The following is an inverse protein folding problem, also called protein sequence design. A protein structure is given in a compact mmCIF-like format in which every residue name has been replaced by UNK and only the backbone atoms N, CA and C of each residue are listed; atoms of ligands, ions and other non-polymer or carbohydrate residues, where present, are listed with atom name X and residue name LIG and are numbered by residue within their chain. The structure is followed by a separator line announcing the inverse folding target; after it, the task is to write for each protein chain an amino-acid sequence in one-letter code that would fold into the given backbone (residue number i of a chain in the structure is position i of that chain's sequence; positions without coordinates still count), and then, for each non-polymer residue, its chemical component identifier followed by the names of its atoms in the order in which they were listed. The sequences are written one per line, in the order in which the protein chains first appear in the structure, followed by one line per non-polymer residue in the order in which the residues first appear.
data_IF_235338103064
#
_entry.id   IF_235338103064
#
_cell.length_a   1.000
_cell.length_b   1.000
_cell.length_c   1.000
_cell.angle_alpha   90.00
_cell.angle_beta   90.00
_cell.angle_gamma   90.00
#
_symmetry.space_group_name_H-M   'P 1'
#
loop_
_entity.id
_entity.type
_entity.pdbx_description
1 polymer ?
#
# COMPACT_ATOMS: atom_id res chain seq x y z
N UNK A 1 -12.48 51.15 -36.27
CA UNK A 1 -12.37 49.85 -36.36
C UNK A 1 -11.31 49.75 -35.09
N UNK A 2 -11.61 50.08 -34.38
CA UNK A 2 -11.18 49.81 -32.21
C UNK A 2 -11.87 48.89 -31.73
N UNK A 3 -13.31 48.50 -32.12
CA UNK A 3 -14.20 47.70 -31.18
C UNK A 3 -14.07 46.08 -31.12
N UNK A 4 -13.34 45.60 -32.07
CA UNK A 4 -12.76 43.92 -32.42
C UNK A 4 -11.57 43.54 -31.72
N UNK A 5 -10.96 44.91 -31.80
CA UNK A 5 -9.38 44.49 -31.28
C UNK A 5 -9.72 44.05 -29.68
N UNK A 6 -10.18 44.38 -29.17
CA UNK A 6 -10.30 44.34 -27.41
C UNK A 6 -11.09 42.91 -27.27
N UNK A 7 -12.04 42.65 -28.05
CA UNK A 7 -12.57 41.73 -28.03
C UNK A 7 -12.02 40.30 -28.41
N UNK A 8 -11.33 40.23 -29.29
CA UNK A 8 -10.19 39.45 -29.37
C UNK A 8 -9.06 39.55 -28.28
N UNK A 9 -8.65 40.09 -27.90
CA UNK A 9 -7.69 40.31 -27.34
C UNK A 9 -7.63 40.12 -25.58
N UNK A 10 -9.29 40.43 -25.20
CA UNK A 10 -10.24 39.60 -23.82
C UNK A 10 -10.25 38.14 -24.26
N UNK A 11 -10.66 37.56 -25.34
CA UNK A 11 -11.34 36.47 -25.41
C UNK A 11 -9.73 35.73 -25.30
N UNK A 12 -8.20 35.91 -26.06
CA UNK A 12 -7.15 35.83 -26.34
C UNK A 12 -6.19 35.30 -24.35
N UNK A 13 -6.74 36.40 -23.65
CA UNK A 13 -6.04 36.67 -22.10
C UNK A 13 -7.57 35.76 -21.43
N UNK A 14 -8.74 35.55 -21.70
CA UNK A 14 -9.52 35.02 -20.75
C UNK A 14 -9.43 33.11 -21.45
N UNK A 15 -8.97 32.53 -22.78
CA UNK A 15 -8.89 31.07 -23.54
C UNK A 15 -7.34 30.76 -22.84
N UNK A 16 -6.23 31.99 -22.67
CA UNK A 16 -4.69 31.24 -22.40
C UNK A 16 -4.76 30.60 -21.27
N UNK A 17 -5.38 30.96 -19.65
CA UNK A 17 -4.92 30.43 -18.56
C UNK A 17 -5.69 29.13 -18.58
N UNK A 18 -6.82 28.94 -19.23
CA UNK A 18 -7.71 27.70 -19.67
C UNK A 18 -7.20 26.54 -20.41
N UNK A 19 -6.15 26.97 -21.43
CA UNK A 19 -5.20 26.18 -22.12
C UNK A 19 -4.01 25.38 -21.14
N UNK A 20 -3.60 26.50 -21.15
CA UNK A 20 -2.45 26.62 -20.22
C UNK A 20 -2.70 25.35 -18.75
N UNK A 21 -3.73 25.12 -18.52
CA UNK A 21 -4.26 24.32 -17.15
C UNK A 21 -4.59 23.25 -17.87
N UNK A 22 -5.49 23.29 -18.92
CA UNK A 22 -5.91 22.08 -19.34
C UNK A 22 -4.61 20.83 -20.21
N UNK A 23 -3.54 22.41 -20.22
CA UNK A 23 -2.22 21.22 -20.51
C UNK A 23 -1.55 20.90 -19.93
N UNK A 24 -1.16 21.49 -18.88
CA UNK A 24 -1.10 21.19 -17.13
C UNK A 24 -1.41 19.85 -16.58
N UNK A 25 -2.66 20.10 -16.29
CA UNK A 25 -3.24 18.67 -16.07
C UNK A 25 -3.52 17.89 -17.09
N UNK A 26 -3.19 17.54 -18.55
CA UNK A 26 -3.03 16.39 -19.27
C UNK A 26 -2.10 16.01 -18.77
N UNK A 27 -0.32 16.64 -18.77
CA UNK A 27 0.50 16.47 -18.46
C UNK A 27 1.13 15.83 -17.19
N UNK A 28 0.75 16.40 -16.20
CA UNK A 28 -0.02 15.83 -15.04
C UNK A 28 -0.04 14.17 -14.80
N UNK A 29 -1.51 14.36 -15.57
CA UNK A 29 -2.25 12.92 -15.67
C UNK A 29 -1.66 11.81 -16.64
N UNK A 30 -0.54 11.88 -17.13
CA UNK A 30 0.04 11.45 -17.96
C UNK A 30 1.38 11.37 -17.34
N UNK A 31 1.80 12.12 -16.47
CA UNK A 31 3.16 11.60 -15.44
C UNK A 31 2.68 10.61 -14.48
N UNK A 32 1.58 11.21 -14.13
CA UNK A 32 1.09 10.13 -12.79
C UNK A 32 0.72 8.94 -13.42
N UNK A 33 0.01 8.53 -14.88
CA UNK A 33 -0.34 7.24 -15.27
C UNK A 33 0.86 6.60 -15.23
N UNK A 34 1.75 7.11 -16.06
CA UNK A 34 3.31 6.59 -16.26
C UNK A 34 3.92 5.87 -14.80
N UNK A 35 3.94 6.95 -13.75
CA UNK A 35 4.43 6.23 -12.74
C UNK A 35 3.36 5.40 -11.85
N UNK A 36 2.33 5.50 -11.62
CA UNK A 36 1.66 4.55 -11.16
C UNK A 36 1.59 2.89 -12.15
N UNK A 37 2.08 3.06 -13.47
CA UNK A 37 2.21 1.87 -13.94
C UNK A 37 3.66 0.75 -13.70
N UNK A 38 4.81 2.12 -13.46
CA UNK A 38 5.83 1.47 -12.84
C UNK A 38 5.55 1.06 -11.51
N UNK A 39 5.28 1.57 -10.50
CA UNK A 39 4.97 1.38 -8.97
C UNK A 39 3.86 0.08 -9.01
N UNK A 40 3.10 0.02 -9.77
CA UNK A 40 1.98 -1.27 -9.69
C UNK A 40 2.78 -2.35 -10.31
N UNK A 41 3.25 -2.60 -11.50
CA UNK A 41 4.67 -3.66 -11.73
C UNK A 41 5.66 -3.85 -10.68
N UNK A 42 6.37 -2.72 -9.99
CA UNK A 42 7.15 -3.17 -8.94
C UNK A 42 6.24 -3.68 -7.58
N UNK A 43 5.41 -2.78 -7.28
CA UNK A 43 4.91 -3.65 -6.24
C UNK A 43 3.96 -5.08 -6.64
N UNK A 44 3.56 -5.41 -7.67
CA UNK A 44 3.18 -6.84 -8.04
C UNK A 44 4.26 -7.64 -8.00
N UNK A 45 5.62 -7.49 -8.49
CA UNK A 45 6.50 -8.40 -8.27
C UNK A 45 6.85 -8.35 -7.36
N UNK A 46 7.26 -6.90 -6.55
CA UNK A 46 7.98 -7.41 -4.80
C UNK A 46 7.45 -7.51 -4.32
N UNK A 47 5.89 -7.69 -4.16
CA UNK A 47 4.71 -8.53 -2.77
C UNK A 47 4.81 -10.05 -3.46
N UNK A 48 4.64 -10.76 -4.81
CA UNK A 48 4.88 -11.66 -5.20
C UNK A 48 5.73 -12.22 -4.97
N UNK A 49 7.65 -12.04 -4.63
CA UNK A 49 8.53 -12.18 -4.29
C UNK A 49 8.24 -12.49 -2.45
N UNK A 50 7.70 -11.68 -1.83
CA UNK A 50 7.08 -11.97 -0.18
C UNK A 50 6.06 -12.97 -0.23
N UNK A 51 5.19 -13.02 -0.92
CA UNK A 51 4.30 -14.08 -0.68
C UNK A 51 4.96 -15.45 -1.00
N UNK A 52 5.81 -15.46 -2.15
CA UNK A 52 6.34 -16.79 -2.44
C UNK A 52 7.28 -16.87 -1.43
N UNK A 53 8.32 -16.22 -0.60
CA UNK A 53 8.97 -16.34 0.59
C UNK A 53 8.22 -17.12 1.77
N UNK A 54 8.16 -15.90 2.37
CA UNK A 54 6.98 -15.84 3.55
C UNK A 54 6.08 -17.44 3.15
N UNK A 55 5.40 -17.47 2.15
CA UNK A 55 4.50 -18.60 2.00
C UNK A 55 5.24 -20.29 1.77
N UNK A 56 6.42 -20.70 1.19
CA UNK A 56 6.96 -22.12 1.37
C UNK A 56 8.64 -21.50 1.51
N UNK A 57 9.15 -20.60 1.96
CA UNK A 57 10.70 -21.01 2.41
C UNK A 57 11.02 -20.30 3.73
N UNK A 58 9.69 -19.54 4.19
CA UNK A 58 9.66 -19.13 5.87
C UNK A 58 9.17 -19.88 7.07
N UNK A 59 9.82 -20.59 7.95
CA UNK A 59 8.66 -20.85 9.17
C UNK A 59 7.71 -20.49 9.49
N UNK A 60 6.65 -20.98 9.48
CA UNK A 60 4.93 -20.23 9.98
C UNK A 60 5.21 -19.94 11.30
N UNK A 61 5.58 -18.16 10.95
CA UNK A 61 5.00 -17.65 12.22
C UNK A 61 4.28 -15.95 12.42
N UNK A 62 3.39 -16.16 13.40
CA UNK A 62 2.89 -15.59 13.88
C UNK A 62 3.19 -14.06 12.99
N UNK A 63 4.44 -13.24 12.52
CA UNK A 63 4.96 -12.47 11.47
C UNK A 63 4.73 -12.56 10.74
N UNK A 64 5.11 -13.78 9.92
CA UNK A 64 4.83 -14.33 8.40
C UNK A 64 3.90 -14.49 8.07
N UNK A 65 2.45 -14.59 8.60
CA UNK A 65 1.13 -14.08 8.33
C UNK A 65 0.64 -12.82 8.35
N UNK A 66 1.26 -12.07 8.97
CA UNK A 66 1.00 -10.29 8.92
C UNK A 66 1.25 -9.90 7.91
N UNK A 67 2.86 -10.04 7.55
CA UNK A 67 2.98 -9.95 6.43
C UNK A 67 2.31 -10.24 4.61
N UNK A 68 2.45 -11.99 4.64
CA UNK A 68 2.17 -12.07 3.91
C UNK A 68 0.53 -11.77 3.75
N UNK A 69 -0.54 -11.58 4.57
CA UNK A 69 -1.93 -10.86 4.36
C UNK A 69 -1.25 -9.20 3.97
N UNK A 70 -0.74 -8.73 4.51
CA UNK A 70 -0.17 -7.78 3.95
C UNK A 70 0.30 -7.22 2.46
N UNK A 71 0.79 -7.95 2.07
CA UNK A 71 1.44 -8.46 0.52
C UNK A 71 0.43 -9.19 -0.15
N UNK A 72 -0.17 -9.70 0.15
CA UNK A 72 -1.69 -10.43 -0.58
C UNK A 72 -2.95 -9.19 -0.95
N UNK A 73 -2.49 -8.30 0.11
CA UNK A 73 -4.05 -7.19 0.11
C UNK A 73 -3.24 -6.50 -1.15
N UNK A 74 -2.02 -6.27 -1.06
CA UNK A 74 -1.08 -4.95 -1.81
C UNK A 74 -1.01 -5.26 -3.47
N UNK A 75 -1.44 -6.92 -3.72
CA UNK A 75 -1.28 -7.19 -4.84
C UNK A 75 -2.27 -7.36 -5.21
N UNK A 76 -3.56 -7.44 -4.59
CA UNK A 76 -5.03 -7.92 -4.97
C UNK A 76 -5.68 -6.59 -5.23
N UNK A 77 -5.28 -5.60 -5.17
CA UNK A 77 -5.65 -4.23 -6.11
C UNK A 77 -6.54 -3.11 -5.80
N UNK A 78 -7.59 -4.46 -5.17
CA UNK A 78 -8.92 -3.59 -5.01
C UNK A 78 -9.41 -3.06 -3.69
N UNK A 79 -8.62 -3.52 -2.95
CA UNK A 79 -8.88 -3.42 -1.04
C UNK A 79 -7.56 -2.58 -0.51
N UNK A 80 -6.90 -2.38 -0.98
CA UNK A 80 -5.36 -1.54 -0.82
C UNK A 80 -5.44 -1.25 0.17
N UNK A 81 -6.07 0.11 0.56
CA UNK A 81 -5.50 1.17 1.29
C UNK A 81 -5.85 0.54 3.36
N UNK A 82 -7.42 0.43 2.81
CA UNK A 82 -7.77 0.20 4.06
C UNK A 82 -7.66 -1.23 5.48
N UNK A 83 -7.31 -2.07 4.50
CA UNK A 83 -7.06 -3.37 4.62
C UNK A 83 -5.45 -2.84 5.24
N UNK A 84 -4.58 -2.72 4.58
CA UNK A 84 -3.32 -2.55 5.13
C UNK A 84 -3.15 -1.60 6.18
N UNK A 85 -3.86 -0.64 6.69
CA UNK A 85 -3.93 0.65 8.09
C UNK A 85 -4.27 -0.60 8.91
N UNK A 86 -5.59 -1.16 8.69
CA UNK A 86 -5.77 -2.56 9.64
C UNK A 86 -4.87 -3.37 9.98
N UNK A 87 -4.07 -3.82 9.10
CA UNK A 87 -3.28 -4.85 9.17
C UNK A 87 -1.92 -4.32 9.95
N UNK A 88 -1.69 -2.74 9.39
CA UNK A 88 -0.53 -2.19 10.49
C UNK A 88 -1.21 -1.54 11.93
N UNK A 89 -2.36 -1.93 12.49
CA UNK A 89 -2.77 -1.47 14.18
C UNK A 89 -2.29 -2.85 14.47
N UNK A 90 -2.37 -4.26 13.74
CA UNK A 90 -3.04 -5.39 14.52
C UNK A 90 -1.03 -5.71 14.34
N UNK A 91 -0.53 -5.55 13.75
CA UNK A 91 1.00 -5.49 13.84
C UNK A 91 1.62 -4.58 15.39
N UNK A 92 1.27 -3.37 15.31
CA UNK A 92 1.87 -2.62 16.36
C UNK A 92 0.82 -3.30 17.47
N UNK A 93 -0.10 -3.63 17.89
CA UNK A 93 -0.94 -4.39 19.08
C UNK A 93 -0.07 -5.50 19.30
N UNK A 94 0.35 -6.54 18.15
CA UNK A 94 0.79 -7.73 18.09
C UNK A 94 2.53 -7.35 19.12
N UNK A 95 2.82 -6.28 18.54
CA UNK A 95 4.02 -6.06 19.31
C UNK A 95 4.18 -5.68 20.78
N UNK A 96 2.86 -4.16 21.16
CA UNK A 96 2.34 -4.11 22.53
C UNK A 96 2.61 -4.97 23.17
N UNK A 97 1.23 -6.68 22.86
CA UNK A 97 1.35 -7.40 23.62
C UNK A 97 2.65 -7.83 23.81
N UNK A 98 3.45 -8.68 22.91
CA UNK A 98 4.49 -9.14 23.07
C UNK A 98 5.83 -8.83 24.01
N UNK A 99 5.79 -7.18 23.82
CA UNK A 99 6.74 -6.67 24.86
C UNK A 99 6.20 -6.23 26.21
N UNK A 100 4.83 -6.31 26.70
CA UNK A 100 4.02 -5.61 27.45
C UNK A 100 4.08 -7.48 28.64
N UNK A 101 3.50 -7.91 27.50
CA UNK A 101 3.14 -9.82 28.29
C UNK A 101 4.24 -10.36 27.77
N UNK A 102 5.38 -10.66 28.10
CA UNK A 102 5.93 -11.99 26.99
C UNK A 102 5.99 -13.30 27.30
N UNK A 103 4.97 -13.52 29.03
CA UNK A 103 4.75 -14.63 29.06
C UNK A 103 3.25 -15.13 28.42
N UNK A 104 2.79 -14.51 28.42
CA UNK A 104 1.45 -14.43 27.58
C UNK A 104 1.24 -14.22 26.39
N UNK A 105 2.17 -13.89 25.55
CA UNK A 105 2.65 -14.00 24.27
C UNK A 105 3.33 -15.20 23.84
N UNK A 106 4.03 -15.40 24.69
CA UNK A 106 4.78 -17.03 24.46
C UNK A 106 4.01 -18.54 24.31
N UNK A 107 2.87 -18.22 25.26
CA UNK A 107 2.30 -19.25 25.25
C UNK A 107 1.01 -18.85 24.48
N UNK A 108 0.32 -18.46 24.07
CA UNK A 108 -0.94 -18.14 23.23
C UNK A 108 -1.08 -17.38 21.72
N UNK A 109 0.34 -16.94 21.77
CA UNK A 109 0.54 -16.11 20.13
C UNK A 109 1.03 -17.59 19.13
N UNK A 110 -0.27 -17.87 18.67
CA UNK A 110 0.01 -18.73 17.95
C UNK A 110 -0.15 -18.30 16.01
N UNK A 111 -0.24 -19.64 15.09
CA UNK A 111 -0.18 -19.49 13.70
C UNK A 111 -1.37 -19.10 13.42
N UNK A 112 -2.36 -20.13 14.04
CA UNK A 112 -3.91 -19.95 13.76
C UNK A 112 -4.90 -18.71 14.21
N UNK A 113 -4.53 -18.77 15.80
CA UNK A 113 -5.17 -17.84 16.11
C UNK A 113 -4.77 -16.09 15.51
N UNK A 114 -3.78 -16.15 15.24
CA UNK A 114 -3.23 -14.83 13.67
C UNK A 114 -4.09 -15.26 12.39
N UNK A 115 -4.03 -16.34 11.78
CA UNK A 115 -4.75 -16.02 10.61
C UNK A 115 -6.42 -16.01 10.97
N UNK A 116 -7.08 -16.32 12.03
CA UNK A 116 -8.62 -15.91 12.52
C UNK A 116 -8.74 -14.58 12.46
N UNK A 117 -7.84 -13.86 13.08
CA UNK A 117 -7.79 -12.70 13.27
C UNK A 117 -7.68 -11.95 11.69
N UNK A 118 -6.73 -12.28 11.31
CA UNK A 118 -6.88 -12.49 9.43
C UNK A 118 -7.97 -11.75 8.96
N UNK A 119 -8.72 -13.29 8.80
CA UNK A 119 -9.86 -13.11 8.29
C UNK A 119 -10.64 -12.34 8.82
N UNK A 120 -11.22 -11.84 10.40
CA UNK A 120 -11.59 -11.22 10.70
C UNK A 120 -11.48 -9.64 10.06
N UNK A 121 -9.94 -9.12 9.78
CA UNK A 121 -9.56 -8.37 9.52
C UNK A 121 -10.21 -7.84 8.18
N UNK A 122 -10.31 -9.16 7.11
CA UNK A 122 -10.41 -9.02 5.87
C UNK A 122 -11.83 -8.87 5.73
N UNK A 123 -12.68 -9.28 6.73
CA UNK A 123 -14.41 -9.21 6.72
C UNK A 123 -14.79 -7.78 6.95
N UNK A 124 -14.22 -7.18 7.72
CA UNK A 124 -14.60 -6.05 8.56
C UNK A 124 -14.52 -4.91 7.42
N UNK A 125 -13.56 -5.03 6.97
CA UNK A 125 -12.88 -3.92 5.85
C UNK A 125 -13.67 -4.08 4.60
N UNK A 126 -14.24 -5.58 3.73
CA UNK A 126 -14.76 -5.58 3.42
C UNK A 126 -16.55 -5.24 3.61
N UNK A 127 -16.54 -5.02 4.39
CA UNK A 127 -18.18 -4.57 4.84
C UNK A 127 -18.36 -3.14 5.08
N UNK A 128 -17.18 -2.70 5.69
CA UNK A 128 -16.64 -0.78 5.74
C UNK A 128 -16.47 -0.75 4.10
N UNK A 129 -16.03 -1.58 3.28
CA UNK A 129 -15.91 -0.58 2.01
C UNK A 129 -16.93 -0.65 0.89
N UNK A 130 -18.26 -1.71 1.03
CA UNK A 130 -19.44 -1.94 0.70
C UNK A 130 -20.22 -0.16 0.17
N UNK A 131 -20.17 0.83 1.62
CA UNK A 131 -20.53 1.79 1.51
C UNK A 131 -20.21 2.93 0.18
N UNK A 132 -18.62 2.26 -0.11
CA UNK A 132 -18.34 2.99 -0.99
C UNK A 132 -18.16 2.93 -2.37
N UNK A 133 -18.16 1.47 -2.56
CA UNK A 133 -18.68 1.11 -3.73
C UNK A 133 -19.99 1.48 -4.65
N UNK A 134 -21.00 1.60 -3.26
CA UNK A 134 -22.46 2.26 -4.34
C UNK A 134 -22.29 3.70 -4.19
N UNK A 135 -21.25 4.51 -4.19
CA UNK A 135 -20.99 5.72 -4.42
C UNK A 135 -20.19 6.10 -5.52
N UNK A 136 -19.89 5.21 -6.37
CA UNK A 136 -19.50 5.32 -7.73
C UNK A 136 -19.97 5.68 -8.70
N UNK A 137 -19.81 6.31 -9.76
CA UNK A 137 -21.35 6.59 -11.17
C UNK A 137 -20.03 7.32 -12.22
N UNK A 138 -20.91 6.56 -13.40
CA UNK A 138 -19.77 7.21 -14.50
C UNK A 138 -20.74 8.26 -15.37
N UNK A 139 -19.79 9.39 -15.64
CA UNK A 139 -20.43 10.67 -16.31
C UNK A 139 -19.49 10.20 -17.09
N UNK A 140 -20.54 10.52 -18.77
CA UNK A 140 -20.17 11.13 -20.44
C UNK A 140 -19.31 12.83 -20.47
N UNK A 141 -18.53 13.02 -21.12
CA UNK A 141 -18.31 14.00 -21.28
C UNK A 141 -18.45 14.28 -23.15
N UNK A 142 -19.76 15.14 -23.24
CA UNK A 142 -20.02 15.47 -24.37
C UNK A 142 -18.50 16.26 -25.25
N UNK A 143 -17.77 16.79 -24.99
CA UNK A 143 -16.88 17.82 -25.54
C UNK A 143 -16.37 16.23 -26.91
N UNK A 144 -15.30 16.98 -28.02
CA UNK A 144 -15.31 16.12 -29.15
C UNK A 144 -14.37 15.10 -29.02
N UNK A 145 -14.13 14.46 -28.02
CA UNK A 145 -13.51 13.16 -27.72
C UNK A 145 -14.46 12.25 -26.47
N UNK A 146 -15.46 11.78 -26.86
CA UNK A 146 -16.51 10.89 -25.89
C UNK A 146 -15.67 10.43 -24.58
N UNK A 147 -15.20 10.72 -23.84
CA UNK A 147 -14.51 10.79 -22.46
C UNK A 147 -15.71 10.06 -21.56
N UNK A 148 -15.38 9.24 -20.89
CA UNK A 148 -16.16 8.57 -19.53
C UNK A 148 -15.54 8.46 -18.56
N UNK A 149 -16.11 9.70 -17.49
CA UNK A 149 -15.20 9.72 -16.03
C UNK A 149 -15.74 8.62 -15.06
N UNK A 150 -15.42 7.85 -14.26
CA UNK A 150 -15.77 7.43 -13.02
C UNK A 150 -15.69 8.67 -11.71
N UNK A 151 -16.71 9.54 -11.54
CA UNK A 151 -16.19 9.56 -10.26
C UNK A 151 -17.43 8.95 -9.16
N UNK A 152 -17.11 10.08 -8.17
CA UNK A 152 -17.95 9.79 -6.85
C UNK A 152 -19.66 10.27 -7.34
N UNK A 153 -20.44 10.09 -6.87
CA UNK A 153 -21.62 10.73 -7.28
C UNK A 153 -22.03 12.40 -6.58
N UNK A 154 -21.10 12.51 -5.41
CA UNK A 154 -21.48 13.37 -5.17
C UNK A 154 -20.54 14.50 -5.60
N UNK A 155 -19.16 14.07 -6.47
CA UNK A 155 -18.69 15.31 -7.52
C UNK A 155 -19.64 15.48 -9.47
N UNK A 156 -20.50 15.22 -9.36
CA UNK A 156 -21.54 14.88 -10.27
C UNK A 156 -22.65 16.15 -10.42
N UNK A 157 -23.33 16.58 -9.00
CA UNK A 157 -24.19 17.42 -9.16
C UNK A 157 -23.82 18.30 -8.05
N UNK A 158 -23.73 19.67 -8.61
CA UNK A 158 -23.63 20.81 -8.05
C UNK A 158 -24.63 21.40 -7.40
N UNK A 159 -25.71 20.85 -7.89
CA UNK A 159 -26.99 21.54 -7.08
C UNK A 159 -27.65 19.98 -5.89
N UNK A 160 -26.41 19.24 -5.29
CA UNK A 160 -26.72 18.66 -4.13
C UNK A 160 -26.09 19.35 -3.43
N UNK A 161 -26.64 19.99 -2.34
CA UNK A 161 -25.89 20.37 -1.18
C UNK A 161 -26.13 19.61 -0.91
N UNK A 162 -24.43 19.77 0.34
CA UNK A 162 -23.67 18.22 0.80
C UNK A 162 -24.09 17.76 2.02
N UNK A 163 -25.49 16.65 1.32
CA UNK A 163 -26.11 16.07 2.15
C UNK A 163 -25.25 15.76 3.35
N UNK A 164 -26.45 15.63 4.62
CA UNK A 164 -25.24 15.10 5.85
C UNK A 164 -24.62 13.58 5.85
N UNK A 165 -25.30 13.10 5.04
CA UNK A 165 -24.21 11.51 4.37
C UNK A 165 -23.08 11.90 3.70
N UNK A 166 -22.77 12.83 3.18
CA UNK A 166 -21.65 13.11 2.21
C UNK A 166 -20.32 13.61 3.19
N UNK A 167 -20.85 14.50 4.28
CA UNK A 167 -20.12 14.64 5.52
C UNK A 167 -19.74 13.44 6.45
N UNK A 168 -20.84 12.86 6.15
CA UNK A 168 -20.53 11.96 6.95
C UNK A 168 -19.87 11.05 6.80
N UNK A 169 -19.72 10.81 5.58
CA UNK A 169 -18.69 9.77 4.99
C UNK A 169 -17.19 10.20 4.81
N UNK A 170 -17.13 11.42 4.26
CA UNK A 170 -15.62 11.89 4.48
C UNK A 170 -15.26 12.32 5.50
N UNK A 171 -15.90 12.62 6.59
CA UNK A 171 -15.26 12.40 8.07
C UNK A 171 -15.03 10.95 8.70
N UNK A 172 -16.16 10.19 8.48
CA UNK A 172 -15.99 8.38 8.44
C UNK A 172 -14.49 7.92 8.14
N UNK A 173 -14.95 8.21 6.60
CA UNK A 173 -13.67 7.91 5.90
C UNK A 173 -12.12 8.18 6.38
N UNK A 174 -12.11 10.19 6.58
CA UNK A 174 -10.73 10.40 8.00
C UNK A 174 -10.94 9.97 8.78
N UNK A 175 -11.85 9.73 9.93
CA UNK A 175 -11.72 9.24 11.51
C UNK A 175 -11.08 7.76 11.74
N UNK A 176 -12.16 6.66 10.18
CA UNK A 176 -11.95 5.19 10.61
C UNK A 176 -10.84 4.96 9.42
N UNK A 177 -10.24 5.56 8.72
CA UNK A 177 -8.76 5.37 7.86
C UNK A 177 -7.95 5.85 8.44
N UNK A 178 -7.83 7.07 8.98
CA UNK A 178 -6.64 7.89 9.58
C UNK A 178 -6.47 7.61 10.83
N UNK A 179 -7.03 8.93 11.45
CA UNK A 179 -7.19 9.06 12.74
C UNK A 179 -7.12 8.27 13.84
N UNK A 180 -8.13 7.33 13.82
CA UNK A 180 -7.97 6.31 14.73
C UNK A 180 -7.27 5.00 14.63
N UNK A 181 -6.80 4.52 13.43
CA UNK A 181 -5.74 4.03 13.34
C UNK A 181 -4.54 4.21 13.81
N UNK A 182 -4.16 5.72 13.14
CA UNK A 182 -3.10 6.39 13.85
C UNK A 182 -2.93 6.91 15.08
N UNK A 183 -3.88 6.86 15.63
CA UNK A 183 -3.92 7.27 17.63
C UNK A 183 -3.76 6.01 17.80
N UNK A 184 -4.26 4.93 17.80
CA UNK A 184 -4.10 3.37 17.80
C UNK A 184 -2.31 2.75 17.72
N UNK A 185 -1.79 2.95 16.38
CA UNK A 185 -0.18 2.62 16.70
C UNK A 185 0.38 3.68 16.86
N UNK A 186 0.39 4.73 17.19
CA UNK A 186 1.12 5.93 18.27
C UNK A 186 1.45 5.45 19.58
N UNK A 187 0.36 5.19 20.26
CA UNK A 187 -0.21 4.54 21.13
C UNK A 187 0.60 3.68 21.70
N UNK A 188 0.17 2.23 20.89
CA UNK A 188 0.95 1.16 21.23
C UNK A 188 2.56 1.27 20.88
N UNK A 189 3.03 1.91 20.20
CA UNK A 189 4.62 2.32 20.09
C UNK A 189 4.98 2.98 20.68
N UNK A 190 4.21 4.77 21.50
CA UNK A 190 4.72 4.80 22.62
C UNK A 190 4.54 3.95 23.84
N UNK A 191 3.70 3.00 24.40
CA UNK A 191 4.19 1.89 25.49
C UNK A 191 5.45 1.02 24.94
N UNK A 192 5.61 0.42 23.59
CA UNK A 192 6.77 -0.37 22.63
C UNK A 192 7.56 0.65 23.68
N UNK A 193 7.91 1.25 22.85
CA UNK A 193 9.31 2.44 22.92
C UNK A 193 9.46 2.61 24.49
N UNK A 194 8.90 3.16 25.61
CA UNK A 194 8.58 2.97 26.47
C UNK A 194 9.17 1.82 27.50
N UNK A 195 8.88 0.53 27.37
CA UNK A 195 9.34 -0.85 27.97
C UNK A 195 10.73 -1.04 27.43
N UNK A 196 10.57 -0.78 25.97
CA UNK A 196 12.28 -1.09 25.61
C UNK A 196 13.14 -0.35 26.13
N UNK A 197 13.06 0.71 26.36
CA UNK A 197 14.00 1.69 27.31
C UNK A 197 14.18 1.29 28.76
N UNK A 198 13.19 0.51 29.09
CA UNK A 198 13.21 0.64 30.74
C UNK A 198 14.19 -1.16 30.45
N UNK A 199 14.12 -1.96 29.25
CA UNK A 199 14.64 -2.74 29.27
C UNK A 199 15.67 -3.02 28.20
N UNK A 200 17.28 -2.88 28.49
CA UNK A 200 18.13 -3.01 27.68
C UNK A 200 18.49 -4.34 26.86
N UNK A 201 17.97 -5.53 27.81
CA UNK A 201 18.40 -6.98 27.20
C UNK A 201 16.73 -6.98 26.23
N UNK A 202 15.74 -6.75 26.16
CA UNK A 202 14.80 -6.80 25.67
C UNK A 202 15.04 -5.89 24.56
N UNK A 203 15.00 -4.50 24.28
CA UNK A 203 15.65 -3.60 23.23
C UNK A 203 16.98 -4.06 22.62
N UNK A 204 17.78 -5.01 22.74
CA UNK A 204 18.65 -5.38 21.78
C UNK A 204 17.89 -6.44 21.22
N UNK A 205 17.40 -7.95 22.08
CA UNK A 205 16.53 -8.63 21.11
C UNK A 205 15.36 -8.02 20.13
N UNK A 206 15.19 -6.92 20.26
CA UNK A 206 13.61 -6.37 19.33
C UNK A 206 14.08 -5.70 18.55
N UNK A 207 15.04 -4.67 18.76
CA UNK A 207 15.92 -3.81 17.55
C UNK A 207 15.68 -3.89 16.33
N UNK A 208 16.21 -5.02 15.97
CA UNK A 208 15.92 -4.98 14.17
C UNK A 208 14.97 -5.09 13.74
N UNK A 209 13.47 -5.88 14.39
CA UNK A 209 12.34 -6.14 14.12
C UNK A 209 11.45 -4.47 14.87
N UNK A 210 11.86 -3.92 15.68
CA UNK A 210 11.39 -2.64 15.83
C UNK A 210 11.30 -1.87 14.77
N UNK A 211 12.63 -1.63 13.95
CA UNK A 211 13.10 -0.70 13.23
C UNK A 211 12.10 -0.81 11.83
N UNK A 212 12.28 -2.11 11.68
CA UNK A 212 11.41 -2.54 10.35
C UNK A 212 9.96 -2.00 10.24
N UNK A 213 9.31 -1.95 11.57
CA UNK A 213 7.76 -1.86 11.83
C UNK A 213 7.54 -0.11 11.55
N UNK A 214 8.54 0.43 12.56
CA UNK A 214 9.08 1.89 12.23
C UNK A 214 9.20 2.58 11.30
N UNK A 215 9.87 1.54 10.11
CA UNK A 215 9.79 2.45 8.84
C UNK A 215 8.79 2.20 7.68
N UNK A 216 8.11 0.77 7.94
CA UNK A 216 6.72 0.75 7.76
C UNK A 216 5.79 1.88 7.91
N UNK A 217 5.66 2.03 9.09
CA UNK A 217 4.84 3.05 9.33
C UNK A 217 4.88 4.67 9.60
N UNK A 218 6.23 4.61 8.89
CA UNK A 218 6.40 6.23 8.72
C UNK A 218 6.04 5.94 6.87
N UNK A 219 6.39 4.78 6.23
CA UNK A 219 6.44 4.92 4.67
C UNK A 219 4.51 4.77 4.76
N UNK A 220 4.08 4.35 5.30
CA UNK A 220 2.71 4.44 5.34
C UNK A 220 1.94 5.53 5.69
N UNK A 221 2.31 6.33 6.40
CA UNK A 221 1.57 8.13 6.94
C UNK A 221 2.42 8.98 5.79
N UNK A 222 3.50 8.91 5.51
CA UNK A 222 4.47 9.76 4.57
C UNK A 222 3.31 9.28 2.87
N UNK A 223 2.94 8.34 2.46
CA UNK A 223 1.95 7.46 1.55
C UNK A 223 0.52 7.96 1.44
N UNK A 224 0.09 8.30 2.84
CA UNK A 224 -1.41 8.05 2.95
C UNK A 224 -1.82 9.27 3.87
N UNK A 225 -1.45 10.08 5.01
CA UNK A 225 -2.04 11.60 4.99
C UNK A 225 -2.37 12.02 4.60
N UNK A 226 -1.30 12.48 2.94
CA UNK A 226 -1.65 13.70 1.64
C UNK A 226 -3.30 13.24 1.67
N UNK A 227 -3.57 12.14 1.27
CA UNK A 227 -4.61 11.88 0.75
C UNK A 227 -5.95 12.01 1.22
N UNK A 228 -5.91 11.70 2.74
CA UNK A 228 -7.02 12.23 3.72
C UNK A 228 -6.91 13.58 4.29
N UNK A 229 -6.09 14.06 4.20
CA UNK A 229 -5.72 15.93 4.44
C UNK A 229 -6.68 16.23 2.69
N UNK A 230 -6.30 16.07 1.21
CA UNK A 230 -6.76 16.28 0.32
C UNK A 230 -8.46 16.54 0.53
N UNK A 231 -8.82 15.00 0.42
CA UNK A 231 -10.20 15.03 1.11
C UNK A 231 -11.33 15.66 2.04
N UNK A 232 -10.30 16.67 3.24
CA UNK A 232 -10.83 17.11 4.29
C UNK A 232 -10.97 18.62 3.07
N UNK A 233 -9.75 18.98 2.69
CA UNK A 233 -9.98 20.08 1.79
C UNK A 233 -10.84 19.98 0.87
N UNK A 234 -11.36 18.65 0.42
CA UNK A 234 -13.18 18.78 -0.59
C UNK A 234 -13.93 19.23 0.27
N UNK A 235 -13.80 18.75 1.37
CA UNK A 235 -15.28 18.79 1.95
C UNK A 235 -15.24 20.16 2.45
N UNK A 236 -14.63 21.15 2.28
CA UNK A 236 -14.05 22.62 2.41
C UNK A 236 -15.00 23.28 0.93
N UNK A 237 -14.91 22.65 -0.43
CA UNK A 237 -15.85 22.88 -1.28
C UNK A 237 -16.65 22.93 -1.25
N UNK A 238 -17.45 21.60 -0.57
CA UNK A 238 -18.68 21.44 -0.89
C UNK A 238 -19.94 22.30 0.27
N UNK A 239 -18.32 22.68 1.12
CA UNK A 239 -19.59 23.36 2.32
C UNK A 239 -19.32 25.06 1.82
N UNK A 240 -18.65 25.71 1.18
CA UNK A 240 -18.93 27.13 1.22
C UNK A 240 -19.37 27.33 -0.56
N UNK A 241 -20.49 27.92 -0.42
CA UNK A 241 -21.09 28.91 -1.50
C UNK A 241 -20.53 29.37 -2.48
N UNK A 242 -19.13 30.09 -2.34
CA UNK A 242 -18.53 30.63 -3.39
C UNK A 242 -16.85 29.47 -3.07
N UNK A 243 -17.11 28.98 -4.53
CA UNK A 243 -15.30 28.07 -4.83
C UNK A 243 -14.31 28.84 -5.41
N UNK A 244 -13.16 29.22 -4.41
CA UNK A 244 -12.19 29.92 -4.85
C UNK A 244 -11.51 29.61 -5.90
N UNK A 245 -11.32 30.09 -6.69
CA UNK A 245 -10.07 29.12 -7.95
C UNK A 245 -9.13 28.84 -7.78
N UNK A 246 -8.56 29.33 -6.67
CA UNK A 246 -7.33 28.89 -5.78
C UNK A 246 -7.41 27.48 -5.14
N UNK A 247 -8.73 27.19 -4.86
CA UNK A 247 -9.37 25.78 -4.31
C UNK A 247 -9.19 24.66 -5.61
N UNK A 248 -9.82 25.20 -6.47
CA UNK A 248 -10.00 24.67 -7.61
C UNK A 248 -8.47 23.70 -8.26
N UNK A 249 -7.81 25.38 -8.44
CA UNK A 249 -6.62 24.22 -8.50
C UNK A 249 -5.39 23.67 -7.32
N UNK A 250 -5.40 23.91 -6.55
CA UNK A 250 -5.28 23.33 -5.36
C UNK A 250 -5.29 21.70 -5.55
N UNK A 251 -6.79 21.38 -5.51
CA UNK A 251 -7.45 19.97 -5.57
C UNK A 251 -7.07 19.74 -6.69
N UNK A 252 -6.89 20.12 -8.13
CA UNK A 252 -6.88 19.40 -9.26
C UNK A 252 -5.39 18.98 -9.31
N UNK A 253 -4.77 19.61 -8.88
CA UNK A 253 -2.87 19.26 -8.92
C UNK A 253 -2.83 18.22 -8.06
N UNK A 254 -3.32 18.28 -6.33
CA UNK A 254 -3.27 17.90 -5.74
C UNK A 254 -3.99 16.27 -5.33
N UNK A 255 -4.69 16.06 -5.94
CA UNK A 255 -5.59 15.04 -5.60
C UNK A 255 -4.80 13.78 -7.24
N UNK A 256 -4.42 13.91 -7.88
CA UNK A 256 -3.27 13.06 -8.75
C UNK A 256 -2.23 13.26 -7.83
N UNK A 257 -1.64 13.44 -7.45
CA UNK A 257 -0.61 13.57 -6.81
C UNK A 257 -0.42 13.06 -5.46
N UNK A 258 -1.20 13.46 -4.57
CA UNK A 258 -1.48 12.30 -3.45
C UNK A 258 -2.27 10.87 -3.90
N UNK A 259 -2.98 10.48 -4.71
CA UNK A 259 -3.10 9.86 -5.23
C UNK A 259 -1.91 8.21 -5.60
N UNK A 260 -1.09 9.31 -6.89
CA UNK A 260 0.21 8.59 -6.80
C UNK A 260 1.03 8.07 -5.70
N UNK A 261 1.44 9.05 -4.09
CA UNK A 261 1.36 8.63 -2.92
C UNK A 261 1.01 7.83 -2.61
N UNK A 262 -0.29 7.99 -2.34
CA UNK A 262 -1.22 6.89 -1.77
C UNK A 262 -0.44 5.43 -2.40
N UNK A 263 -0.02 5.34 -3.72
CA UNK A 263 -0.28 3.83 -4.97
C UNK A 263 1.51 3.59 -4.18
N UNK A 264 2.48 4.32 -4.18
CA UNK A 264 3.73 4.32 -3.51
C UNK A 264 3.62 3.44 -2.33
N UNK A 265 2.42 3.19 -1.53
CA UNK A 265 3.14 2.53 -0.38
C UNK A 265 2.78 0.58 -0.68
N UNK A 266 2.56 0.61 -2.03
CA UNK A 266 2.20 -0.92 -2.45
C UNK A 266 3.69 -0.88 -2.99
N UNK A 267 4.23 -0.42 -3.41
CA UNK A 267 5.71 -0.77 -3.62
C UNK A 267 6.76 -0.96 -2.76
N UNK A 268 6.62 0.13 -1.32
CA UNK A 268 7.79 0.48 -0.60
C UNK A 268 7.79 -0.88 0.42
N UNK A 269 6.54 -1.39 0.65
CA UNK A 269 6.14 -2.33 1.58
C UNK A 269 7.55 -3.96 1.34
N UNK A 270 7.71 -4.46 0.05
CA UNK A 270 9.02 -5.12 0.60
C UNK A 270 10.07 -4.99 -0.09
N UNK A 271 10.55 -3.26 -0.55
CA UNK A 271 11.34 -2.96 -0.36
C UNK A 271 12.28 -2.67 1.06
N UNK A 272 11.04 -2.14 2.10
CA UNK A 272 11.46 -2.02 3.35
C UNK A 272 11.68 -3.65 3.68
N UNK A 273 11.08 -4.90 3.58
CA UNK A 273 11.60 -6.49 4.21
C UNK A 273 12.61 -6.56 3.59
N UNK A 274 12.97 -6.41 2.49
CA UNK A 274 14.65 -6.87 1.77
C UNK A 274 15.53 -6.05 2.46
N UNK A 275 15.24 -4.86 2.77
CA UNK A 275 16.65 -3.61 3.04
C UNK A 275 16.97 -3.77 4.52
N UNK A 276 15.85 -4.52 5.52
CA UNK A 276 15.37 -3.99 7.01
C UNK A 276 15.44 -5.58 7.26
N UNK A 277 15.05 -6.52 6.75
CA UNK A 277 15.11 -8.18 7.62
C UNK A 277 15.93 -9.26 7.26
N UNK A 278 16.93 -9.29 7.66
CA UNK A 278 18.22 -10.23 7.84
C UNK A 278 17.73 -11.65 7.70
N UNK A 279 16.94 -12.18 7.99
CA UNK A 279 16.25 -13.41 7.55
C UNK A 279 15.11 -13.62 6.49
N UNK A 280 15.01 -12.57 5.58
CA UNK A 280 13.85 -12.48 4.89
C UNK A 280 15.07 -12.43 3.69
N UNK A 281 15.66 -11.37 3.86
CA UNK A 281 17.09 -10.83 2.80
C UNK A 281 18.08 -12.31 2.92
N UNK A 282 18.09 -13.05 3.54
CA UNK A 282 19.18 -14.68 3.63
C UNK A 282 18.64 -15.53 2.66
N UNK A 283 16.67 -15.59 3.08
CA UNK A 283 16.37 -16.43 1.98
C UNK A 283 16.06 -15.84 0.78
N UNK A 284 15.92 -14.75 0.37
CA UNK A 284 15.37 -13.99 -1.14
C UNK A 284 17.15 -14.56 -2.00
N UNK A 285 18.00 -14.06 -1.07
CA UNK A 285 19.71 -13.94 -1.95
C UNK A 285 19.72 -15.63 -2.42
N UNK A 286 19.46 -16.59 -1.27
CA UNK A 286 19.68 -17.67 -1.75
C UNK A 286 18.85 -18.46 -2.29
N UNK A 287 17.59 -18.11 -2.56
CA UNK A 287 16.54 -18.67 -3.43
C UNK A 287 16.83 -18.34 -4.95
N UNK A 288 17.63 -16.82 -5.31
CA UNK A 288 18.43 -16.13 -6.40
C UNK A 288 19.25 -17.04 -6.55
N UNK A 289 20.19 -17.05 -5.52
CA UNK A 289 21.73 -18.13 -6.14
C UNK A 289 21.38 -19.66 -6.61
N UNK A 290 20.50 -20.37 -5.86
CA UNK A 290 19.68 -21.48 -6.37
C UNK A 290 19.24 -21.41 -7.64
N UNK A 291 18.40 -20.05 -8.53
CA UNK A 291 17.97 -20.65 -9.40
C UNK A 291 18.99 -19.91 -9.99
N UNK A 292 19.46 -19.42 -9.91
CA UNK A 292 20.98 -18.76 -11.07
C UNK A 292 22.31 -19.92 -10.91
N UNK A 293 22.01 -20.67 -9.83
CA UNK A 293 23.44 -22.19 -10.53
C UNK A 293 22.26 -22.94 -11.16
N UNK A 294 21.12 -23.36 -10.66
CA UNK A 294 20.68 -24.19 -11.69
C UNK A 294 20.41 -23.51 -13.00
N UNK A 295 20.06 -22.58 -13.57
CA UNK A 295 20.32 -21.59 -14.79
C UNK A 295 21.63 -22.13 -15.01
N UNK A 296 22.58 -22.19 -14.75
CA UNK A 296 23.74 -21.93 -15.01
C UNK A 296 24.49 -23.54 -15.32
N UNK A 297 24.05 -24.57 -14.60
CA UNK A 297 24.19 -26.29 -15.07
C UNK A 297 23.90 -26.75 -15.81
N UNK A 298 23.10 -26.26 -16.85
CA UNK A 298 22.75 -26.78 -17.70
C UNK A 298 23.37 -26.60 -18.72
N UNK A 299 24.38 -27.58 -19.03
CA UNK A 299 25.06 -27.93 -20.15
C UNK A 299 26.45 -29.30 -19.81
N UNK A 300 25.64 -30.29 -19.36
CA UNK A 300 26.37 -31.55 -19.27
C UNK A 300 25.28 -32.60 -19.70
N UNK A 301 25.14 -33.02 -21.28
CA UNK A 301 24.79 -34.30 -21.41
C UNK A 301 24.83 -35.46 -20.71
N UNK A 302 24.09 -36.56 -20.30
CA UNK A 302 24.59 -37.55 -20.08
C UNK A 302 24.87 -39.00 -21.27
N UNK A 303 26.44 -38.56 -21.55
CA UNK A 303 27.39 -39.71 -22.20
C UNK A 303 26.52 -40.90 -21.90
N UNK A 304 26.39 -41.83 -22.95
CA UNK A 304 25.79 -42.84 -22.81
C UNK A 304 27.37 -43.48 -23.13
N UNK A 305 27.93 -43.64 -22.11
CA UNK A 305 28.97 -45.34 -22.05
C UNK A 305 29.65 -45.40 -20.23
N UNK A 306 29.49 -46.53 -20.21
CA UNK A 306 29.46 -47.36 -20.40
C UNK A 306 29.30 -48.60 -19.35
N UNK A 307 28.62 -49.48 -19.76
CA UNK A 307 28.38 -50.57 -18.92
C UNK A 307 29.94 -51.54 -18.71
N UNK A 308 30.51 -51.86 -17.78
CA UNK A 308 30.54 -52.71 -16.73
C UNK A 308 31.34 -53.19 -15.77
N UNK A 309 30.59 -53.69 -15.08
CA UNK A 309 31.18 -54.71 -14.03
C UNK A 309 31.66 -54.23 -13.14
N UNK A 310 30.87 -54.39 -11.45
CA UNK A 310 31.68 -55.04 -10.14
C UNK A 310 30.04 -55.49 -9.64
N UNK A 311 30.88 -57.05 -9.66
CA UNK A 311 29.99 -57.93 -8.77
C UNK A 311 31.27 -58.06 -7.69
N UNK A 312 30.32 -58.11 -6.77
CA UNK A 312 30.60 -58.30 -5.26
C UNK A 312 31.49 -59.23 -5.14
N UNK A 313 32.94 -58.90 -4.80
CA UNK A 313 33.87 -60.64 -4.41
C UNK A 313 33.72 -59.81 -2.66
N UNK A 314 33.30 -60.78 -2.09
CA UNK A 314 33.32 -61.24 -0.40
C UNK A 314 34.48 -62.25 -0.40
N UNK A 315 35.47 -61.75 0.08
CA UNK A 315 36.18 -62.23 1.25
C UNK A 315 36.25 -62.49 2.44
N UNK A 316 35.87 -64.04 2.30
CA UNK A 316 36.61 -64.12 3.86
C UNK A 316 37.33 -65.45 3.90
N UNK A 317 37.79 -65.48 4.89
CA UNK A 317 39.05 -66.70 5.77
C UNK A 317 40.32 -65.61 5.32
N UNK A 318 41.63 -65.79 6.44
CA UNK A 318 41.42 -66.64 7.58
C UNK A 318 42.02 -65.75 8.78
#
# INVERSE_FOLDING_TARGET
MEMTTRSFHQLNTTTAPVYQYAELRHSLNTMCAIFLSLVSVLGVLGNGVVIWVAGFKMKKTVKAVWFLNLALNTTLGFLNLSVSVSFLVVISVDRCVSVVWPVWAHNHRNVRKASYVSLCVWMVNLIFSIPWFFFMETKEMNDTKAKTICLHKFDLHDDFKPSSFIQLALVSAFLLGFAVPFSAIVSCYAVTIHRLRRSSTLARKSSHTFKIITAIIIAFFLCWAPIHIMGLIELEKHRSAATSGTLEHVLAIGIPITICLACLNSCLNPLLYVFMGQDFKNQVHKSIHNILETAFQEEVPPNATTQNNKKSVSVTQL
#
